data_IF_217673698772
#
_entry.id   IF_217673698772
#
_cell.length_a   1.000
_cell.length_b   1.000
_cell.length_c   1.000
_cell.angle_alpha   90.00
_cell.angle_beta   90.00
_cell.angle_gamma   90.00
#
_symmetry.space_group_name_H-M   'P 1'
#
loop_
_entity.id
_entity.type
_entity.pdbx_description
1 polymer ?
#
# COMPACT_ATOMS: atom_id res chain seq x y z
N UNK A 1 9.95 -20.38 25.35
CA UNK A 1 9.25 -19.61 24.86
C UNK A 1 9.69 -18.84 23.55
N UNK A 2 9.29 -19.27 22.92
CA UNK A 2 9.97 -18.74 21.10
C UNK A 2 8.56 -17.65 20.93
N UNK A 3 9.31 -16.49 20.68
CA UNK A 3 8.33 -15.36 20.39
C UNK A 3 8.79 -15.25 18.83
N UNK A 4 7.62 -15.79 18.18
CA UNK A 4 7.22 -15.50 16.74
C UNK A 4 7.90 -14.13 16.15
N UNK A 5 9.12 -14.28 15.23
CA UNK A 5 9.27 -12.85 14.90
C UNK A 5 8.24 -12.36 14.55
N UNK A 6 8.16 -10.50 14.41
CA UNK A 6 7.45 -9.69 14.38
C UNK A 6 6.83 -9.53 13.09
N UNK A 7 7.81 -9.98 12.19
CA UNK A 7 7.27 -10.28 10.76
C UNK A 7 6.38 -11.39 10.25
N UNK A 8 6.06 -11.92 11.50
CA UNK A 8 5.42 -13.09 11.12
C UNK A 8 4.29 -13.53 12.21
N UNK A 9 3.47 -12.28 13.15
CA UNK A 9 2.53 -12.46 13.38
C UNK A 9 1.20 -11.80 12.89
N UNK A 10 0.77 -13.21 12.28
CA UNK A 10 -0.76 -12.69 11.49
C UNK A 10 -1.76 -12.42 12.35
N UNK A 11 -1.87 -12.05 13.44
CA UNK A 11 -3.19 -12.16 14.31
C UNK A 11 -3.77 -11.34 13.59
N UNK A 12 -5.17 -11.52 13.34
CA UNK A 12 -6.34 -11.18 12.60
C UNK A 12 -6.96 -10.06 13.41
N UNK A 13 -6.85 -9.96 14.91
CA UNK A 13 -7.45 -8.92 15.83
C UNK A 13 -6.54 -7.82 15.72
N UNK A 14 -4.76 -8.08 15.81
CA UNK A 14 -3.63 -7.02 15.40
C UNK A 14 -3.83 -6.33 14.37
N UNK A 15 -4.53 -7.14 13.24
CA UNK A 15 -4.50 -6.29 11.88
C UNK A 15 -6.13 -5.51 11.84
N UNK A 16 -6.62 -5.75 12.45
CA UNK A 16 -8.18 -4.92 12.78
C UNK A 16 -8.50 -4.00 13.99
N UNK A 17 -7.22 -3.79 14.60
CA UNK A 17 -7.17 -2.87 15.57
C UNK A 17 -5.87 -1.50 14.88
N UNK A 18 -4.91 -2.46 13.84
CA UNK A 18 -4.38 -1.46 13.31
C UNK A 18 -4.86 -0.60 12.01
N UNK A 19 -6.38 -1.43 11.25
CA UNK A 19 -6.91 -0.88 10.26
C UNK A 19 -7.63 0.01 10.83
N UNK A 20 -8.40 0.21 12.28
CA UNK A 20 -9.03 1.27 12.83
C UNK A 20 -7.88 2.22 12.80
N UNK A 21 -6.76 1.85 13.51
CA UNK A 21 -5.94 3.34 13.84
C UNK A 21 -5.86 4.01 12.45
N UNK A 22 -5.57 3.37 11.52
CA UNK A 22 -5.27 4.25 10.43
C UNK A 22 -6.65 4.95 9.92
N UNK A 23 -7.72 4.53 9.68
CA UNK A 23 -8.88 5.32 10.01
C UNK A 23 -9.51 6.53 10.66
N UNK A 24 -9.06 6.36 12.09
CA UNK A 24 -9.15 7.12 12.58
C UNK A 24 -8.54 8.08 12.26
N UNK A 25 -7.27 7.84 11.74
CA UNK A 25 -6.21 8.97 12.13
C UNK A 25 -6.27 9.77 10.24
N UNK A 26 -7.48 9.30 9.34
CA UNK A 26 -7.09 9.58 8.13
C UNK A 26 -8.56 10.33 8.33
N UNK A 27 -9.72 10.25 9.18
CA UNK A 27 -10.84 11.06 9.46
C UNK A 27 -10.22 12.29 10.25
N UNK A 28 -9.55 12.28 11.43
CA UNK A 28 -8.89 13.17 11.97
C UNK A 28 -8.16 14.23 11.29
N UNK A 29 -7.37 14.10 10.40
CA UNK A 29 -6.82 14.70 9.41
C UNK A 29 -7.53 15.48 8.56
N UNK A 30 -8.94 15.19 7.94
CA UNK A 30 -9.71 15.94 7.38
C UNK A 30 -11.12 15.62 8.21
N UNK A 31 -11.73 16.82 8.64
CA UNK A 31 -12.80 16.56 9.00
C UNK A 31 -13.88 16.61 7.92
N UNK A 32 -14.80 16.08 8.18
CA UNK A 32 -15.88 15.87 7.08
C UNK A 32 -15.79 14.82 5.99
N UNK A 33 -14.69 14.02 6.57
CA UNK A 33 -13.75 12.87 5.50
C UNK A 33 -14.84 11.83 5.76
N UNK A 34 -14.44 11.10 5.03
CA UNK A 34 -15.11 9.05 5.43
C UNK A 34 -13.89 8.50 4.94
N UNK A 35 -13.58 7.63 5.81
CA UNK A 35 -12.82 6.15 5.39
C UNK A 35 -12.98 5.22 5.68
N UNK A 36 -13.22 4.08 4.66
CA UNK A 36 -14.20 2.28 4.93
C UNK A 36 -13.21 1.75 4.42
N UNK A 37 -13.28 0.51 5.33
CA UNK A 37 -12.80 -1.00 4.71
C UNK A 37 -13.51 -0.94 3.34
N UNK A 38 -12.42 -1.38 2.81
CA UNK A 38 -12.99 -1.84 1.30
C UNK A 38 -12.63 -4.03 1.14
N UNK A 39 -12.38 -3.91 0.24
CA UNK A 39 -12.30 -5.62 -0.31
C UNK A 39 -12.49 -6.72 0.86
N UNK A 40 -11.32 -7.46 0.91
CA UNK A 40 -11.66 -8.91 1.93
C UNK A 40 -12.24 -8.10 3.28
N UNK A 41 -11.67 -7.11 3.76
CA UNK A 41 -11.46 -7.18 5.08
C UNK A 41 -13.05 -6.37 5.38
N UNK A 42 -13.70 -5.78 4.30
CA UNK A 42 -14.94 -5.56 4.74
C UNK A 42 -16.16 -6.43 4.37
N UNK A 43 -16.03 -7.00 3.23
CA UNK A 43 -16.66 -8.52 2.85
C UNK A 43 -16.49 -9.57 4.52
N UNK A 44 -15.91 -9.47 5.35
CA UNK A 44 -15.63 -10.16 6.23
C UNK A 44 -14.99 -11.50 5.42
N UNK A 45 -14.40 -11.77 4.54
CA UNK A 45 -13.59 -12.65 3.88
C UNK A 45 -12.06 -12.63 3.83
N UNK A 46 -11.72 -12.15 5.13
CA UNK A 46 -10.09 -11.84 5.00
C UNK A 46 -9.28 -12.70 5.81
N UNK A 47 -8.33 -13.45 5.36
CA UNK A 47 -7.93 -14.37 6.28
C UNK A 47 -6.57 -13.93 6.78
N UNK A 48 -5.57 -14.49 7.19
CA UNK A 48 -4.28 -14.07 7.65
C UNK A 48 -3.57 -13.58 6.93
N UNK A 49 -3.51 -13.46 5.79
CA UNK A 49 -2.52 -13.02 4.54
C UNK A 49 -3.09 -11.73 3.69
N UNK A 50 -4.52 -11.64 4.16
CA UNK A 50 -5.06 -10.53 3.65
C UNK A 50 -4.42 -8.84 3.69
N UNK A 51 -4.68 -8.14 2.94
CA UNK A 51 -3.90 -6.58 2.70
C UNK A 51 -4.85 -6.03 3.52
N UNK A 52 -5.05 -4.51 3.85
CA UNK A 52 -5.58 -3.52 4.56
C UNK A 52 -6.09 -2.90 3.10
N UNK A 53 -7.25 -3.11 2.65
CA UNK A 53 -7.86 -1.95 1.58
C UNK A 53 -9.12 -0.75 2.13
N UNK A 54 -8.48 0.20 2.03
CA UNK A 54 -9.08 1.02 2.38
C UNK A 54 -9.30 2.53 1.30
N UNK A 55 -10.89 2.91 1.65
CA UNK A 55 -11.32 3.71 0.83
C UNK A 55 -11.27 5.62 1.81
N UNK A 56 -10.59 6.12 1.66
CA UNK A 56 -10.99 7.93 1.82
C UNK A 56 -11.88 8.95 1.41
N UNK A 57 -12.70 9.02 1.42
CA UNK A 57 -13.52 10.41 0.31
C UNK A 57 -13.53 11.33 1.23
N UNK A 58 -13.14 12.10 0.82
CA UNK A 58 -12.96 13.50 0.85
C UNK A 58 -13.47 14.85 0.25
N UNK A 59 -13.78 15.97 0.84
CA UNK A 59 -14.34 17.49 0.21
C UNK A 59 -13.32 17.45 -1.29
N UNK A 60 -13.60 17.52 -2.34
CA UNK A 60 -12.99 18.30 -3.51
C UNK A 60 -12.08 19.04 -3.41
N UNK A 61 -12.44 20.26 -2.06
CA UNK A 61 -11.43 21.24 -2.25
C UNK A 61 -10.32 21.04 -1.64
N UNK A 62 -10.17 19.75 -1.03
CA UNK A 62 -9.29 19.44 0.06
C UNK A 62 -8.13 18.21 -0.52
N UNK A 63 -8.63 18.17 -1.80
CA UNK A 63 -8.35 16.43 -2.69
C UNK A 63 -6.62 16.55 -2.36
N UNK A 64 -6.00 17.83 -3.20
CA UNK A 64 -4.95 17.41 -3.31
C UNK A 64 -3.94 17.61 -1.58
N UNK A 65 -4.82 18.43 -0.89
CA UNK A 65 -4.40 18.72 0.16
C UNK A 65 -3.86 17.09 0.89
N UNK A 66 -4.88 16.09 0.92
CA UNK A 66 -5.22 14.98 1.71
C UNK A 66 -4.46 14.20 1.34
N UNK A 67 -3.99 14.15 -0.06
CA UNK A 67 -3.57 13.15 -1.41
C UNK A 67 -1.59 13.63 -0.39
N UNK A 68 -1.10 14.47 -0.13
CA UNK A 68 -0.20 15.37 0.12
C UNK A 68 0.16 15.02 1.51
N UNK A 69 -0.42 14.93 2.30
CA UNK A 69 -1.02 14.46 4.02
C UNK A 69 -0.63 13.49 4.25
N UNK A 70 -1.20 12.32 3.74
CA UNK A 70 -1.13 10.74 3.79
C UNK A 70 0.23 10.23 4.58
N UNK A 71 1.38 10.55 4.02
CA UNK A 71 2.66 10.10 4.38
C UNK A 71 2.93 10.42 5.51
N UNK A 72 2.68 11.77 6.47
CA UNK A 72 3.03 12.55 7.48
C UNK A 72 2.13 11.66 8.58
N UNK A 73 0.81 11.84 7.88
CA UNK A 73 -0.35 11.92 9.03
C UNK A 73 -0.04 9.80 9.28
N UNK A 74 0.01 8.55 8.18
CA UNK A 74 -0.17 7.29 8.54
C UNK A 74 1.17 7.49 9.42
N UNK A 75 2.42 8.25 8.88
CA UNK A 75 3.46 7.95 9.90
C UNK A 75 3.28 8.20 10.92
N UNK A 76 2.42 8.95 11.18
CA UNK A 76 1.87 9.09 13.30
C UNK A 76 1.86 8.06 13.35
N UNK A 77 1.19 7.74 12.96
CA UNK A 77 0.42 6.36 13.41
C UNK A 77 1.24 4.92 13.83
N UNK A 78 1.72 4.63 12.24
CA UNK A 78 3.45 3.99 12.20
C UNK A 78 4.13 4.53 11.48
N UNK A 79 5.47 4.31 11.40
CA UNK A 79 6.37 4.69 10.61
C UNK A 79 6.43 4.24 9.13
N UNK A 80 6.21 4.64 8.10
CA UNK A 80 5.73 4.30 6.61
C UNK A 80 7.20 4.31 6.15
N UNK A 81 7.81 3.30 5.49
CA UNK A 81 8.96 2.71 4.91
C UNK A 81 8.70 2.58 3.34
N UNK A 82 7.01 2.94 2.61
CA UNK A 82 7.18 2.83 1.27
C UNK A 82 6.05 3.23 0.95
N UNK A 83 5.86 4.67 0.42
CA UNK A 83 4.27 4.83 -0.16
C UNK A 83 4.68 5.47 -1.45
N UNK A 84 3.72 4.55 -2.61
CA UNK A 84 3.91 4.89 -3.92
C UNK A 84 2.55 5.09 -4.68
N UNK A 85 1.99 5.78 -5.47
CA UNK A 85 1.54 6.50 -5.78
C UNK A 85 1.19 5.72 -7.65
N UNK A 86 -0.23 5.30 -7.60
CA UNK A 86 -0.46 4.03 -9.04
C UNK A 86 -0.39 5.25 -10.19
N UNK A 87 0.57 5.12 -10.98
CA UNK A 87 0.72 6.04 -12.43
C UNK A 87 -0.62 6.52 -13.18
N UNK A 88 -1.03 5.39 -12.77
CA UNK A 88 -2.83 5.14 -13.52
C UNK A 88 -3.34 6.06 -13.15
N UNK A 89 -4.15 5.81 -11.73
CA UNK A 89 -4.77 6.57 -11.34
C UNK A 89 -4.79 7.58 -11.36
N UNK A 90 -3.78 8.47 -11.86
CA UNK A 90 -3.15 10.33 -12.42
C UNK A 90 -4.11 10.34 -13.65
N UNK A 91 -3.88 9.47 -14.69
CA UNK A 91 -4.24 9.64 -16.18
C UNK A 91 -5.90 9.89 -16.15
N UNK A 92 -6.83 9.18 -15.51
CA UNK A 92 -8.00 9.29 -15.23
C UNK A 92 -8.55 11.07 -14.75
N UNK A 93 -7.72 11.73 -14.59
CA UNK A 93 -7.76 12.98 -14.38
C UNK A 93 -9.12 13.98 -15.06
N UNK A 94 -9.25 13.25 -16.06
CA UNK A 94 -10.83 13.26 -16.46
C UNK A 94 -12.07 12.70 -16.37
N UNK A 95 -12.31 12.31 -15.22
CA UNK A 95 -13.83 11.77 -14.59
C UNK A 95 -14.25 12.81 -13.99
N UNK A 96 -15.37 13.12 -13.39
CA UNK A 96 -16.19 13.99 -12.78
C UNK A 96 -15.51 14.19 -11.37
N UNK A 97 -14.82 12.50 -10.84
CA UNK A 97 -14.69 12.40 -9.52
C UNK A 97 -12.84 12.66 -9.54
N UNK A 98 -12.09 13.45 -8.76
CA UNK A 98 -11.03 12.93 -8.71
C UNK A 98 -10.79 11.84 -7.75
N UNK A 99 -10.03 10.78 -8.45
CA UNK A 99 -9.27 9.81 -7.42
C UNK A 99 -7.89 9.29 -7.10
N UNK A 100 -7.02 8.57 -6.59
CA UNK A 100 -5.61 8.25 -6.45
C UNK A 100 -5.87 7.26 -5.52
N UNK A 101 -4.98 6.22 -6.40
CA UNK A 101 -4.75 5.10 -5.40
C UNK A 101 -3.34 5.17 -4.91
N UNK A 102 -2.91 4.97 -3.61
CA UNK A 102 -1.54 4.81 -2.96
C UNK A 102 -1.47 3.35 -2.46
N UNK A 103 -0.26 3.07 -2.50
CA UNK A 103 0.29 2.16 -1.80
C UNK A 103 1.53 2.07 -0.76
N UNK A 104 1.01 1.20 0.66
CA UNK A 104 2.02 1.87 1.96
C UNK A 104 2.27 0.75 2.49
N UNK A 105 3.70 0.48 2.80
CA UNK A 105 4.48 -0.33 3.57
C UNK A 105 4.58 0.11 5.24
N UNK A 106 4.54 -0.72 6.12
CA UNK A 106 4.92 0.16 7.35
C UNK A 106 5.89 -0.83 7.91
N UNK A 107 6.95 -0.02 8.85
CA UNK A 107 8.06 -0.43 9.62
C UNK A 107 7.13 -1.84 11.10
N UNK A 108 8.03 -2.57 10.63
CA UNK A 108 7.63 -3.86 11.67
C UNK A 108 5.95 -4.39 11.42
N UNK A 109 5.89 -3.96 10.28
CA UNK A 109 4.71 -5.16 10.02
C UNK A 109 4.66 -6.35 8.82
N UNK A 110 3.86 -7.03 9.02
CA UNK A 110 4.30 -8.41 8.07
C UNK A 110 4.00 -7.67 6.52
N UNK A 111 4.91 -8.35 5.82
CA UNK A 111 5.10 -7.84 4.28
C UNK A 111 3.35 -8.17 3.16
N UNK A 112 2.70 -9.08 4.03
CA UNK A 112 1.12 -9.68 3.78
C UNK A 112 0.23 -8.45 3.90
N UNK A 113 0.76 -7.36 5.05
CA UNK A 113 -0.23 -6.44 5.42
C UNK A 113 -0.20 -4.93 4.63
N UNK A 114 0.57 -4.80 3.61
CA UNK A 114 0.11 -3.33 2.75
C UNK A 114 -0.87 -2.79 3.10
N UNK A 115 -1.10 -1.79 3.03
CA UNK A 115 -1.84 -0.78 3.10
C UNK A 115 -2.45 -0.46 1.76
N UNK A 116 -3.52 -0.71 0.93
CA UNK A 116 -3.91 -0.12 -0.48
C UNK A 116 -5.36 0.82 -0.46
N UNK A 117 -4.48 2.02 -0.49
CA UNK A 117 -5.66 3.33 -0.12
C UNK A 117 -5.62 3.80 -1.23
N UNK A 118 -7.44 3.97 -1.43
CA UNK A 118 -7.80 4.96 -2.54
C UNK A 118 -8.36 6.21 -1.58
N UNK A 119 -7.84 6.97 -2.31
CA UNK A 119 -8.37 8.25 -2.11
C UNK A 119 -9.49 8.89 -3.06
N UNK A 120 -11.16 9.47 -2.68
CA UNK A 120 -11.77 9.95 -3.69
C UNK A 120 -12.18 10.98 -3.16
N UNK A 121 -12.64 12.53 -4.15
CA UNK A 121 -12.70 13.29 -4.13
C UNK A 121 -14.40 13.26 -4.37
N UNK A 122 -15.37 13.87 -3.17
CA UNK A 122 -17.32 14.12 -3.24
C UNK A 122 -16.87 15.64 -4.34
N UNK A 123 -17.82 15.19 -5.52
CA UNK A 123 -18.37 16.39 -6.33
C UNK A 123 -19.30 17.07 -5.43
N UNK A 124 -19.63 18.41 -4.74
CA UNK A 124 -20.59 19.10 -4.72
C UNK A 124 -20.75 19.36 -5.79
N UNK A 125 -22.34 18.32 -6.15
CA UNK A 125 -23.27 18.62 -7.42
C UNK A 125 -24.42 19.15 -6.74
N UNK A 126 -24.17 20.12 -5.84
CA UNK A 126 -25.08 20.90 -5.21
C UNK A 126 -24.43 22.64 -5.07
N UNK A 127 -23.62 22.85 -5.29
CA UNK A 127 -23.15 24.35 -5.63
C UNK A 127 -23.72 24.89 -6.71
N UNK A 128 -24.87 25.28 -6.80
CA UNK A 128 -25.23 26.62 -7.69
C UNK A 128 -24.70 27.36 -7.95
N UNK A 129 -24.79 28.35 -9.01
CA UNK A 129 -24.29 29.63 -9.34
C UNK A 129 -24.04 30.12 -7.78
N UNK A 130 -23.75 30.57 -7.09
CA UNK A 130 -23.52 32.33 -6.71
C UNK A 130 -22.71 32.02 -4.85
N UNK A 131 -21.77 32.84 -4.32
CA UNK A 131 -21.54 32.68 -3.55
C UNK A 131 -19.96 33.29 -3.57
N UNK A 132 -19.63 34.33 -3.80
CA UNK A 132 -18.37 35.01 -3.80
C UNK A 132 -18.31 35.34 -1.85
N UNK A 133 -16.61 35.71 -1.83
CA UNK A 133 -16.51 36.35 -0.34
C UNK A 133 -15.80 35.03 0.31
N UNK A 134 -14.65 35.09 1.25
CA UNK A 134 -13.48 36.58 1.13
C UNK A 134 -12.20 35.73 1.93
N UNK A 135 -11.46 36.49 1.59
CA UNK A 135 -9.80 36.57 1.89
C UNK A 135 -9.27 36.12 3.60
N UNK A 136 -8.83 35.21 4.05
CA UNK A 136 -8.56 35.29 5.52
C UNK A 136 -6.76 34.70 6.08
N UNK A 137 -6.29 35.69 5.87
CA UNK A 137 -4.59 34.78 6.43
C UNK A 137 -4.50 34.91 8.28
N UNK A 138 -3.52 34.14 8.29
CA UNK A 138 -3.23 33.86 9.58
C UNK A 138 -3.32 32.54 9.95
N UNK A 139 -1.47 32.06 10.35
CA UNK A 139 -1.69 30.72 11.07
C UNK A 139 -0.13 29.80 10.53
N UNK A 140 0.78 31.10 11.50
CA UNK A 140 2.19 30.67 11.42
C UNK A 140 2.12 29.53 12.87
N UNK A 141 2.51 28.61 12.37
CA UNK A 141 3.03 27.32 13.77
C UNK A 141 4.13 26.46 12.74
N UNK A 142 5.36 26.95 13.68
CA UNK A 142 6.37 26.11 13.37
C UNK A 142 6.40 24.97 14.66
N UNK A 143 6.47 23.76 14.22
CA UNK A 143 6.89 22.51 15.25
C UNK A 143 7.67 21.36 14.34
N UNK A 144 9.46 21.70 14.29
CA UNK A 144 9.75 20.89 14.37
C UNK A 144 9.48 19.40 15.30
N UNK A 145 10.16 18.10 14.56
CA UNK A 145 9.76 16.49 15.08
C UNK A 145 9.86 15.75 14.27
N UNK A 146 11.16 16.01 13.48
CA UNK A 146 11.62 15.46 12.40
C UNK A 146 11.65 13.70 12.28
N UNK A 147 10.56 13.17 12.02
CA UNK A 147 10.38 11.84 11.73
C UNK A 147 11.20 11.66 10.24
N UNK A 148 11.86 10.77 10.41
CA UNK A 148 12.50 10.68 8.57
C UNK A 148 11.53 10.84 7.77
N UNK A 149 11.35 11.34 6.84
CA UNK A 149 10.24 12.34 5.99
C UNK A 149 10.06 10.52 5.34
N UNK A 150 8.89 9.98 4.69
CA UNK A 150 8.57 8.84 4.14
C UNK A 150 9.16 9.32 2.75
N UNK A 151 10.06 8.45 1.92
CA UNK A 151 11.02 9.02 0.92
C UNK A 151 9.22 8.79 -0.03
N UNK A 152 8.99 9.63 -0.54
CA UNK A 152 8.17 10.12 -1.44
C UNK A 152 8.68 9.80 -3.07
N UNK A 153 8.66 8.61 -3.55
CA UNK A 153 8.80 8.03 -4.46
C UNK A 153 7.75 8.44 -6.16
N UNK A 154 8.54 9.54 -6.48
CA UNK A 154 7.46 10.01 -7.68
C UNK A 154 7.56 9.33 -8.83
N UNK A 155 8.46 8.38 -8.82
CA UNK A 155 8.49 7.66 -10.00
C UNK A 155 8.03 5.91 -9.38
N UNK A 156 6.92 5.24 -10.47
CA UNK A 156 6.50 4.20 -9.90
C UNK A 156 7.85 3.33 -10.14
N UNK A 157 8.47 2.61 -9.18
CA UNK A 157 9.65 1.71 -8.80
C UNK A 157 8.74 0.35 -9.47
N UNK A 158 9.21 -0.20 -10.74
CA UNK A 158 9.12 -1.44 -11.38
C UNK A 158 9.74 -2.58 -10.68
N UNK A 159 10.45 -2.82 -9.64
CA UNK A 159 11.02 -3.24 -8.94
C UNK A 159 10.12 -3.44 -7.78
N UNK A 160 9.74 -2.72 -7.05
CA UNK A 160 9.29 -2.88 -5.69
C UNK A 160 7.73 -3.20 -6.54
N UNK A 161 7.01 -2.87 -7.19
CA UNK A 161 5.92 -3.46 -8.18
C UNK A 161 5.99 -5.19 -8.58
N UNK A 162 6.97 -5.78 -8.99
CA UNK A 162 7.54 -6.91 -9.01
C UNK A 162 7.96 -7.88 -7.83
N UNK A 163 8.22 -7.12 -6.74
CA UNK A 163 8.37 -7.91 -5.18
C UNK A 163 6.81 -7.60 -4.67
N UNK A 164 5.80 -6.76 -4.85
CA UNK A 164 4.93 -6.91 -4.50
C UNK A 164 3.99 -8.55 -5.07
N UNK A 165 4.14 -8.33 -6.05
CA UNK A 165 3.66 -9.72 -7.30
C UNK A 165 4.29 -10.95 -5.98
N UNK A 166 5.65 -10.78 -6.38
CA UNK A 166 6.38 -12.17 -5.31
C UNK A 166 5.36 -12.31 -3.88
N UNK A 167 5.18 -11.42 -3.12
CA UNK A 167 4.57 -11.63 -2.11
C UNK A 167 3.13 -12.32 -2.19
N UNK A 168 2.60 -11.85 -3.35
CA UNK A 168 1.11 -12.57 -3.57
C UNK A 168 1.30 -13.54 -4.26
N UNK A 169 2.43 -13.72 -5.21
CA UNK A 169 2.87 -15.28 -5.36
C UNK A 169 2.51 -16.35 -3.93
N UNK A 170 3.31 -15.91 -2.98
CA UNK A 170 3.12 -16.43 -1.34
C UNK A 170 2.00 -16.90 -1.11
N UNK A 171 1.39 -15.62 -1.18
CA UNK A 171 -0.16 -15.99 -0.37
C UNK A 171 -1.11 -16.86 -0.91
N UNK A 172 -0.90 -16.85 -2.77
CA UNK A 172 -1.31 -17.51 -3.50
C UNK A 172 -1.42 -19.34 -3.38
N UNK A 173 -0.15 -19.27 -3.02
CA UNK A 173 0.20 -20.69 -2.91
C UNK A 173 0.26 -21.40 -1.26
N UNK A 174 -0.17 -20.22 -0.65
CA UNK A 174 -0.48 -20.89 1.02
C UNK A 174 -1.86 -21.06 1.19
N UNK A 175 -2.69 -20.62 -0.43
CA UNK A 175 -4.06 -20.83 0.07
C UNK A 175 -4.51 -21.80 -1.35
N UNK A 176 -3.76 -22.66 -1.82
CA UNK A 176 -3.50 -23.70 -3.12
C UNK A 176 -3.80 -23.35 -4.02
N UNK A 177 -3.52 -22.03 -4.46
CA UNK A 177 -3.97 -21.27 -5.85
C UNK A 177 -2.41 -21.19 -6.77
N UNK A 178 -2.28 -22.56 -7.41
CA UNK A 178 -1.05 -22.73 -8.25
C UNK A 178 -0.98 -21.60 -9.24
N UNK A 179 -2.59 -21.56 -10.09
CA UNK A 179 -2.87 -21.32 -11.31
C UNK A 179 -2.17 -19.56 -11.81
N UNK A 180 -2.82 -19.02 -9.84
CA UNK A 180 -2.97 -17.48 -9.83
C UNK A 180 -1.34 -17.63 -9.25
N UNK A 181 -0.77 -17.90 -8.30
CA UNK A 181 0.58 -18.05 -8.27
C UNK A 181 1.86 -17.73 -9.64
N UNK A 182 1.14 -18.48 -10.49
CA UNK A 182 2.32 -18.93 -11.99
C UNK A 182 1.62 -17.38 -12.54
N UNK A 183 0.79 -17.19 -12.68
CA UNK A 183 0.41 -15.73 -13.19
C UNK A 183 0.97 -14.55 -12.15
N UNK A 184 0.92 -14.51 -11.45
CA UNK A 184 1.59 -13.39 -10.27
C UNK A 184 2.80 -12.86 -10.74
N UNK A 185 4.01 -14.27 -10.72
CA UNK A 185 5.10 -14.49 -11.10
C UNK A 185 5.55 -14.63 -12.55
N UNK A 186 5.49 -14.93 -13.28
CA UNK A 186 5.16 -14.32 -14.69
C UNK A 186 4.51 -12.92 -14.69
N UNK A 187 3.79 -12.06 -14.40
CA UNK A 187 3.97 -10.68 -14.13
C UNK A 187 4.54 -10.00 -13.54
N UNK A 188 5.18 -10.43 -12.37
CA UNK A 188 6.17 -10.01 -11.48
C UNK A 188 7.89 -9.72 -12.44
N UNK A 189 7.73 -11.03 -13.18
CA UNK A 189 9.33 -11.28 -14.16
C UNK A 189 8.99 -10.45 -15.32
N UNK A 190 7.92 -10.11 -15.84
CA UNK A 190 7.65 -9.14 -17.41
C UNK A 190 7.48 -7.60 -16.57
N UNK A 191 7.74 -7.22 -15.35
CA UNK A 191 7.81 -5.56 -14.72
C UNK A 191 9.28 -5.19 -15.14
N UNK A 192 10.25 -6.76 -14.42
CA UNK A 192 12.04 -6.34 -14.81
C UNK A 192 12.37 -6.57 -15.67
N UNK A 193 11.53 -6.82 -16.73
CA UNK A 193 12.27 -7.64 -18.02
C UNK A 193 13.19 -8.67 -17.60
N UNK A 194 12.76 -9.83 -16.81
CA UNK A 194 12.95 -11.08 -16.61
C UNK A 194 12.41 -11.88 -17.85
N UNK A 195 13.13 -12.72 -18.30
CA UNK A 195 12.62 -13.74 -19.05
C UNK A 195 12.27 -15.39 -18.33
N UNK A 196 11.06 -15.76 -18.29
CA UNK A 196 10.76 -17.38 -17.65
C UNK A 196 9.32 -17.27 -16.98
N UNK A 197 9.13 -18.69 -17.27
CA UNK A 197 7.86 -18.76 -16.57
C UNK A 197 7.63 -19.36 -14.98
N UNK A 198 6.35 -20.02 -14.10
CA UNK A 198 6.25 -20.48 -13.72
C UNK A 198 6.95 -22.06 -13.71
N UNK A 199 8.18 -22.74 -12.25
CA UNK A 199 8.63 -24.01 -12.60
C UNK A 199 8.20 -25.00 -11.84
N UNK A 200 6.98 -24.38 -10.86
CA UNK A 200 6.26 -24.69 -9.66
C UNK A 200 6.90 -25.06 -8.66
N UNK A 201 8.42 -25.11 -8.52
CA UNK A 201 9.30 -24.76 -7.15
C UNK A 201 9.17 -23.38 -6.80
N UNK A 202 7.91 -22.93 -5.97
CA UNK A 202 7.28 -21.95 -5.76
C UNK A 202 8.71 -20.87 -4.59
N UNK A 203 9.32 -21.55 -4.20
CA UNK A 203 10.30 -21.04 -2.92
C UNK A 203 11.35 -20.32 -4.38
N UNK A 204 12.09 -21.05 -4.90
CA UNK A 204 12.80 -20.71 -6.33
C UNK A 204 12.59 -20.04 -7.23
N UNK A 205 11.01 -20.12 -7.20
CA UNK A 205 10.49 -18.93 -8.24
C UNK A 205 10.37 -17.89 -7.50
N UNK A 206 9.96 -17.52 -6.46
CA UNK A 206 10.13 -16.57 -5.75
C UNK A 206 11.31 -15.97 -5.65
N UNK A 207 11.90 -16.98 -5.59
CA UNK A 207 13.77 -16.27 -5.37
C UNK A 207 14.21 -15.70 -6.67
N UNK A 208 14.11 -16.21 -7.02
CA UNK A 208 14.55 -15.73 -8.86
C UNK A 208 13.91 -14.57 -8.83
N UNK A 209 12.54 -14.60 -8.38
CA UNK A 209 12.49 -13.01 -8.92
C UNK A 209 12.43 -11.98 -8.13
N UNK A 210 12.46 -12.14 -6.74
CA UNK A 210 13.36 -11.16 -5.89
C UNK A 210 14.81 -10.65 -6.43
N UNK A 211 15.27 -11.61 -6.42
CA UNK A 211 16.92 -11.26 -7.22
C UNK A 211 16.88 -10.46 -8.67
N UNK A 212 16.01 -10.88 -9.50
CA UNK A 212 15.80 -9.97 -11.03
C UNK A 212 15.61 -8.63 -10.60
N UNK A 213 14.44 -8.23 -9.34
CA UNK A 213 13.97 -6.76 -9.15
C UNK A 213 14.97 -5.96 -8.53
N UNK A 214 16.03 -6.89 -7.42
CA UNK A 214 17.25 -6.15 -7.14
C UNK A 214 18.12 -5.85 -8.05
N UNK A 215 18.51 -6.53 -8.77
CA UNK A 215 19.64 -6.78 -10.24
C UNK A 215 18.86 -5.44 -11.09
N UNK A 216 17.32 -5.27 -11.43
CA UNK A 216 16.67 -4.41 -12.02
C UNK A 216 17.07 -2.96 -11.13
N UNK A 217 16.47 -2.99 -9.58
CA UNK A 217 16.71 -1.80 -9.19
C UNK A 217 17.42 -2.20 -7.62
N UNK A 218 18.63 -1.74 -7.53
CA UNK A 218 19.36 -2.60 -6.23
C UNK A 218 19.30 -1.77 -5.07
N UNK A 219 18.51 -0.47 -5.16
CA UNK A 219 17.75 0.17 -4.16
C UNK A 219 16.70 -0.89 -3.35
N UNK A 220 16.34 -1.64 -4.09
CA UNK A 220 15.03 -2.45 -3.68
C UNK A 220 15.50 -3.95 -2.67
N UNK A 221 17.30 -3.72 -2.81
CA UNK A 221 17.45 -5.19 -2.41
C UNK A 221 17.04 -5.63 -0.50
N UNK A 222 17.18 -4.59 0.36
CA UNK A 222 16.43 -4.94 1.29
C UNK A 222 15.08 -5.81 1.27
N UNK A 223 13.99 -4.63 0.39
CA UNK A 223 13.04 -5.50 0.44
C UNK A 223 12.65 -6.67 -0.34
N UNK A 224 13.83 -7.18 -1.42
CA UNK A 224 14.11 -8.08 -2.03
C UNK A 224 14.47 -9.63 -0.68
N UNK A 225 15.33 -8.85 0.13
CA UNK A 225 16.02 -10.03 1.28
C UNK A 225 14.99 -10.42 1.83
N UNK A 226 13.98 -9.52 2.74
CA UNK A 226 12.72 -9.54 3.38
C UNK A 226 11.87 -11.20 2.31
N UNK A 227 11.38 -10.08 1.29
CA UNK A 227 10.95 -11.15 0.30
C UNK A 227 11.17 -12.59 0.45
N UNK A 228 12.73 -12.75 0.21
CA UNK A 228 13.58 -14.27 -0.12
C UNK A 228 13.20 -15.43 1.21
N UNK A 229 13.37 -14.10 2.56
CA UNK A 229 12.81 -15.02 3.98
C UNK A 229 11.71 -14.86 4.06
N UNK A 230 10.39 -14.47 3.77
CA UNK A 230 9.33 -14.81 3.31
C UNK A 230 9.30 -16.15 2.44
N UNK A 231 9.70 -16.17 1.56
CA UNK A 231 9.58 -17.30 1.00
C UNK A 231 10.18 -18.60 1.64
N UNK A 232 11.35 -18.49 2.12
CA UNK A 232 12.02 -19.93 3.13
C UNK A 232 11.37 -20.36 3.99
N UNK A 233 10.90 -19.33 4.49
CA UNK A 233 9.86 -19.78 5.83
C UNK A 233 8.68 -20.16 5.68
N UNK A 234 8.01 -20.15 4.48
CA UNK A 234 6.60 -19.97 4.51
C UNK A 234 5.97 -21.64 3.43
N UNK A 235 7.40 -21.42 2.25
CA UNK A 235 7.12 -22.08 1.18
C UNK A 235 7.78 -23.36 1.32
N UNK A 236 7.49 -24.42 0.76
CA UNK A 236 8.44 -26.12 0.97
C UNK A 236 9.27 -25.52 -0.54
N UNK A 237 10.23 -26.69 -1.01
CA UNK A 237 11.08 -26.78 -2.03
C UNK A 237 10.00 -27.93 -3.26
#
# INVERSE_FOLDING_TARGET
MSSTPPAMDLDPARRAAFSQELRDALVAQCPGSVAELRGSLARGTADSYSDIDLAWTVPDAQFETCVAAVGPCLGAVRAVVSLRSDPDSQRYSQRPCRRRLLFLAFRDMPLFWRLDLEIAAVSDESAGPGGVVGAGAGGDRAQDGGSPAAVWDPEWSLAASALANAVAVVKAVLRGQPDVAAGLLERGLRRVGASGSASGRWRADVVRLADAAAQHEPAQRPLADQVKRLAAELLEE
#
